data_IF_097876322420
#
_entry.id   IF_097876322420
#
_cell.length_a   1.000
_cell.length_b   1.000
_cell.length_c   1.000
_cell.angle_alpha   90.00
_cell.angle_beta   90.00
_cell.angle_gamma   90.00
#
_symmetry.space_group_name_H-M   'P 1'
#
loop_
_entity.id
_entity.type
_entity.pdbx_description
1 polymer ?
#
# COMPACT_ATOMS: atom_id res chain seq x y z
N UNK A 1 30.62 -18.20 -2.00
CA UNK A 1 30.37 -17.96 -0.82
C UNK A 1 31.43 -19.01 0.01
N UNK A 2 32.00 -18.81 0.97
CA UNK A 2 32.80 -19.14 1.59
C UNK A 2 31.65 -20.75 2.22
N UNK A 3 32.82 -21.56 2.49
CA UNK A 3 32.30 -23.05 2.91
C UNK A 3 31.62 -22.71 4.60
N UNK A 4 30.37 -22.57 4.84
CA UNK A 4 29.64 -22.96 6.16
C UNK A 4 29.15 -21.44 6.06
N UNK A 5 29.15 -20.50 5.72
CA UNK A 5 28.21 -19.76 5.53
C UNK A 5 26.79 -20.17 5.10
N UNK A 6 25.76 -20.03 6.31
CA UNK A 6 24.18 -19.70 6.00
C UNK A 6 24.01 -18.34 5.93
N UNK A 7 22.71 -18.30 5.26
CA UNK A 7 22.24 -17.03 5.43
C UNK A 7 21.17 -16.91 6.62
N UNK A 8 21.07 -15.93 7.37
CA UNK A 8 20.12 -15.71 7.81
C UNK A 8 18.36 -16.28 7.32
N UNK A 9 17.80 -16.30 7.85
CA UNK A 9 16.17 -16.69 7.78
C UNK A 9 15.76 -14.75 6.73
N UNK A 10 15.16 -14.85 6.21
CA UNK A 10 14.84 -13.56 5.41
C UNK A 10 13.52 -13.26 6.22
N UNK A 11 13.86 -11.73 6.23
CA UNK A 11 12.76 -11.19 7.07
C UNK A 11 12.06 -9.85 6.64
N UNK A 12 10.78 -9.83 5.73
CA UNK A 12 10.49 -8.44 5.33
C UNK A 12 9.91 -7.39 6.45
N UNK A 13 9.99 -6.52 6.79
CA UNK A 13 9.90 -5.60 7.58
C UNK A 13 8.45 -4.72 7.17
N UNK A 14 7.74 -4.79 7.67
CA UNK A 14 6.20 -3.75 7.46
C UNK A 14 6.07 -2.77 8.81
N UNK A 15 6.42 -1.37 8.86
CA UNK A 15 6.40 -0.90 9.92
C UNK A 15 5.45 0.12 9.68
N UNK A 16 5.52 0.90 8.72
CA UNK A 16 5.15 2.24 8.33
C UNK A 16 6.36 3.62 9.06
N UNK A 17 7.16 3.32 9.36
CA UNK A 17 7.82 4.31 10.44
C UNK A 17 9.56 4.01 10.32
N UNK A 18 9.92 3.15 9.98
CA UNK A 18 11.41 2.73 9.93
C UNK A 18 12.01 2.49 8.59
N UNK A 19 12.89 3.64 8.09
CA UNK A 19 13.74 3.71 6.96
C UNK A 19 14.15 2.52 6.03
N UNK A 20 14.02 2.06 5.13
CA UNK A 20 14.94 1.63 4.32
C UNK A 20 16.40 1.75 4.36
N UNK A 21 17.32 1.57 3.47
CA UNK A 21 18.79 1.61 3.55
C UNK A 21 18.64 3.15 2.59
N UNK A 22 17.58 2.96 1.84
CA UNK A 22 17.45 4.18 0.67
C UNK A 22 16.85 5.32 1.16
N UNK A 23 16.36 5.53 2.36
CA UNK A 23 15.63 6.48 2.91
C UNK A 23 14.08 6.63 2.95
N UNK A 24 13.66 5.16 1.78
CA UNK A 24 12.00 5.01 2.03
C UNK A 24 11.62 4.42 3.28
N UNK A 25 10.19 4.31 3.64
CA UNK A 25 9.10 3.39 4.50
C UNK A 25 9.56 1.84 4.36
N UNK A 26 9.61 1.23 5.35
CA UNK A 26 9.47 0.20 5.11
C UNK A 26 8.19 -0.22 5.49
N UNK A 27 7.36 -0.04 4.09
CA UNK A 27 5.64 -0.22 4.36
C UNK A 27 5.18 -0.97 3.35
N UNK A 28 3.51 -0.91 3.28
CA UNK A 28 3.20 -1.46 2.09
C UNK A 28 2.07 -0.67 1.37
N UNK A 29 1.81 -0.69 0.00
CA UNK A 29 0.72 0.21 -0.29
C UNK A 29 0.08 -0.42 -1.37
N UNK A 30 -1.26 -0.25 -1.38
CA UNK A 30 -1.99 -0.48 -2.56
C UNK A 30 -2.50 0.62 -3.02
N UNK A 31 -2.37 0.78 -4.40
CA UNK A 31 -2.53 2.61 -5.21
C UNK A 31 -3.53 1.96 -5.86
N UNK A 32 -4.16 2.69 -6.31
CA UNK A 32 -4.77 3.12 -7.95
C UNK A 32 -3.59 3.87 -8.29
N UNK A 33 -3.04 3.22 -9.73
CA UNK A 33 -1.95 4.39 -10.04
C UNK A 33 -2.22 4.18 -11.15
N UNK A 34 -1.22 4.80 -11.94
CA UNK A 34 -0.85 5.02 -13.79
C UNK A 34 -0.02 3.49 -14.25
N UNK A 35 0.28 3.46 -15.35
CA UNK A 35 1.57 2.43 -15.68
C UNK A 35 2.66 1.91 -15.30
N UNK A 36 2.99 3.15 -14.15
CA UNK A 36 4.44 3.33 -13.91
C UNK A 36 5.28 5.14 -14.39
N UNK A 37 6.67 5.35 -13.89
CA UNK A 37 6.60 5.92 -14.07
C UNK A 37 6.98 7.44 -13.27
N UNK A 38 5.87 7.48 -12.58
CA UNK A 38 5.07 8.42 -11.71
C UNK A 38 4.47 8.88 -12.34
N UNK A 39 3.57 8.53 -13.50
CA UNK A 39 2.02 8.86 -14.28
C UNK A 39 0.71 8.55 -13.00
N UNK A 40 0.18 9.94 -13.62
CA UNK A 40 -1.12 9.60 -12.94
C UNK A 40 -2.21 9.05 -13.77
N UNK A 41 -3.29 8.23 -12.60
CA UNK A 41 -4.46 8.07 -13.69
C UNK A 41 -5.52 8.70 -13.10
N UNK A 42 -6.23 8.83 -14.00
CA UNK A 42 -7.63 9.66 -14.02
C UNK A 42 -8.86 8.70 -14.48
N UNK A 43 -9.73 8.60 -13.15
CA UNK A 43 -10.93 7.86 -13.07
C UNK A 43 -11.73 9.01 -13.05
N UNK A 44 -12.43 8.24 -14.67
CA UNK A 44 -14.19 8.60 -15.06
C UNK A 44 -15.47 7.90 -14.20
N UNK A 45 -15.26 6.80 -14.01
CA UNK A 45 -15.92 6.16 -13.50
C UNK A 45 -15.48 5.28 -12.27
N UNK A 46 -16.07 5.18 -11.30
CA UNK A 46 -15.60 3.87 -9.67
C UNK A 46 -16.51 4.32 -8.92
N UNK A 47 -16.80 2.93 -9.03
CA UNK A 47 -17.49 2.39 -7.71
C UNK A 47 -17.09 1.11 -7.06
N UNK A 48 -16.31 1.07 -6.03
CA UNK A 48 -15.65 -0.01 -5.45
C UNK A 48 -15.06 -0.13 -3.80
N UNK A 49 -14.43 -0.66 -3.08
CA UNK A 49 -13.96 -0.36 -1.90
C UNK A 49 -12.29 -1.18 -2.38
N UNK A 50 -11.57 -0.41 -1.53
CA UNK A 50 -10.30 -1.34 -1.59
C UNK A 50 -9.97 -1.81 0.04
N UNK A 51 -9.21 -2.71 0.20
CA UNK A 51 -9.11 -3.47 2.18
C UNK A 51 -7.86 -3.89 1.53
N UNK A 52 -6.65 -3.75 2.40
CA UNK A 52 -5.29 -4.39 3.08
C UNK A 52 -5.68 -5.51 3.78
N UNK A 53 -5.02 -7.08 3.38
CA UNK A 53 -4.89 -8.48 4.30
C UNK A 53 -3.62 -8.37 4.28
N UNK A 54 -3.11 -8.96 5.43
CA UNK A 54 -2.44 -9.96 5.77
C UNK A 54 -2.54 -11.43 6.38
N UNK A 55 -1.37 -12.15 6.04
CA UNK A 55 -1.07 -13.26 6.08
C UNK A 55 -0.89 -13.37 7.96
N UNK A 56 -1.65 -14.21 8.71
CA UNK A 56 -0.82 -14.22 9.57
C UNK A 56 -0.40 -15.58 9.91
N UNK A 57 0.58 -15.52 11.04
CA UNK A 57 1.67 -17.10 11.51
C UNK A 57 0.61 -18.88 11.52
N UNK A 58 -0.96 -18.01 11.85
CA UNK A 58 -1.71 -19.04 11.67
C UNK A 58 -2.52 -19.47 10.05
N UNK A 59 -1.67 -19.27 9.30
CA UNK A 59 -2.55 -19.20 7.78
C UNK A 59 -3.69 -18.63 7.61
N UNK A 60 -4.11 -17.35 8.51
CA UNK A 60 -5.47 -16.76 8.29
C UNK A 60 -5.43 -15.51 7.85
N UNK A 61 -5.98 -14.97 7.36
CA UNK A 61 -5.79 -13.36 6.62
C UNK A 61 -6.36 -12.78 7.49
N UNK A 62 -6.29 -11.38 8.05
CA UNK A 62 -6.27 -10.57 9.06
C UNK A 62 -6.63 -8.75 7.89
N UNK A 63 -7.38 -8.14 8.54
CA UNK A 63 -7.02 -6.51 7.76
C UNK A 63 -5.76 -6.18 8.80
N UNK A 64 -5.31 -5.43 7.68
CA UNK A 64 -3.98 -4.34 8.17
C UNK A 64 -4.42 -3.13 8.96
N UNK A 65 -4.15 -2.95 10.46
CA UNK A 65 -5.20 -2.34 11.33
C UNK A 65 -4.75 -0.71 11.27
N UNK A 66 -3.67 -0.53 10.36
CA UNK A 66 -3.02 0.66 10.30
C UNK A 66 -2.56 0.95 8.57
N UNK A 67 -3.44 1.01 7.70
CA UNK A 67 -3.75 1.50 6.44
C UNK A 67 -4.43 3.09 6.44
N UNK A 68 -3.31 3.57 6.18
CA UNK A 68 -3.17 5.21 5.78
C UNK A 68 -3.60 5.44 4.08
N UNK A 69 -4.15 6.62 4.21
CA UNK A 69 -4.12 7.25 2.53
C UNK A 69 -3.18 8.32 2.55
N UNK A 70 -1.71 7.54 2.58
CA UNK A 70 -0.34 8.11 2.54
C UNK A 70 0.68 6.57 2.19
N UNK A 71 1.91 7.38 1.24
CA UNK A 71 2.39 6.74 0.99
C UNK A 71 3.88 7.20 0.38
N UNK A 72 4.99 7.08 0.61
CA UNK A 72 6.18 7.44 0.34
C UNK A 72 7.19 6.89 -1.13
N UNK A 73 6.44 5.38 -1.55
CA UNK A 73 7.18 4.57 -1.84
C UNK A 73 6.91 4.44 -3.34
N UNK A 74 5.92 4.68 -3.65
CA UNK A 74 4.96 4.76 -5.03
C UNK A 74 5.21 6.28 -5.57
N UNK A 75 5.38 6.67 -6.96
CA UNK A 75 5.65 8.05 -7.59
C UNK A 75 4.36 7.95 -8.24
N UNK A 76 3.34 6.80 -8.58
CA UNK A 76 2.30 7.30 -9.30
C UNK A 76 1.21 7.87 -7.97
N UNK A 77 -0.04 8.59 -9.22
CA UNK A 77 -0.60 9.47 -8.53
C UNK A 77 -2.24 9.17 -9.20
N UNK A 78 -3.16 9.71 -8.84
CA UNK A 78 -4.68 9.15 -9.10
C UNK A 78 -5.62 10.53 -8.83
N UNK A 79 -6.68 11.01 -9.68
CA UNK A 79 -7.69 11.79 -9.81
C UNK A 79 -8.89 11.44 -10.33
N UNK A 80 -9.82 12.39 -9.88
CA UNK A 80 -11.18 11.72 -10.17
C UNK A 80 -11.55 10.43 -9.34
N UNK A 81 -11.37 10.29 -7.92
CA UNK A 81 -11.66 9.34 -6.67
C UNK A 81 -12.00 10.43 -5.42
N UNK A 82 -13.14 9.91 -5.28
CA UNK A 82 -13.40 10.52 -3.57
C UNK A 82 -13.47 9.45 -2.56
N UNK A 83 -12.40 9.08 -1.55
CA UNK A 83 -12.09 8.24 -0.66
C UNK A 83 -13.38 8.30 0.74
N UNK A 84 -13.79 7.32 1.14
CA UNK A 84 -14.11 7.70 2.54
C UNK A 84 -13.72 6.20 3.72
N UNK A 85 -12.88 6.32 4.45
CA UNK A 85 -12.81 5.84 5.40
C UNK A 85 -14.05 4.84 6.01
N UNK A 86 -13.88 3.33 6.40
CA UNK A 86 -15.16 2.69 7.01
C UNK A 86 -14.34 1.86 8.59
N UNK A 87 -15.52 2.02 9.33
CA UNK A 87 -14.87 1.07 10.67
C UNK A 87 -13.86 -0.18 10.43
N UNK A 88 -14.29 -0.53 9.23
CA UNK A 88 -13.78 -2.55 9.32
C UNK A 88 -12.49 -2.22 8.30
N UNK A 89 -11.70 -1.26 8.56
CA UNK A 89 -9.98 -1.21 7.16
C UNK A 89 -10.50 -1.21 5.92
N UNK A 90 -11.28 -0.88 5.93
CA UNK A 90 -12.14 -0.12 4.31
C UNK A 90 -11.83 0.94 3.68
N UNK A 91 -11.51 0.82 2.55
CA UNK A 91 -11.50 2.19 1.79
C UNK A 91 -13.09 2.02 0.34
N UNK A 92 -13.45 2.98 1.06
CA UNK A 92 -14.95 2.99 -0.11
C UNK A 92 -14.92 3.89 -0.96
N UNK A 93 -14.47 3.57 -2.65
CA UNK A 93 -14.25 4.33 -3.73
C UNK A 93 -15.36 4.88 -4.30
N UNK A 94 -15.03 5.91 -4.57
CA UNK A 94 -16.74 6.37 -5.90
C UNK A 94 -15.80 7.59 -6.57
N UNK A 95 -16.53 8.10 -7.95
CA UNK A 95 -16.06 9.20 -8.55
C UNK A 95 -16.42 9.65 -7.82
N UNK A 96 -15.00 11.11 -7.94
CA UNK A 96 -15.75 12.58 -6.95
C UNK A 96 -14.47 13.13 -7.39
N UNK A 97 -14.71 14.84 -7.19
CA UNK A 97 -13.48 15.55 -7.24
C UNK A 97 -12.63 15.13 -6.16
N UNK A 98 -11.12 14.86 -7.01
CA UNK A 98 -9.37 14.61 -6.43
C UNK A 98 -8.75 16.03 -6.30
N UNK A 99 -8.02 16.99 -5.55
CA UNK A 99 -6.93 17.25 -5.76
C UNK A 99 -5.65 16.87 -5.56
N UNK A 100 -4.38 17.22 -5.98
CA UNK A 100 -2.83 16.44 -6.19
C UNK A 100 -2.42 17.16 -5.23
#
# INVERSE_FOLDING_TARGET
MPSGYSSPAPSYLISGNTLTPIGLLNDAELILGGPGGGSTTTLYNLNGSMKMHYLNANGVYGNMPSAYDFGTDTGETSQGVAVAWSQSDTANLNTGPSFL
#
